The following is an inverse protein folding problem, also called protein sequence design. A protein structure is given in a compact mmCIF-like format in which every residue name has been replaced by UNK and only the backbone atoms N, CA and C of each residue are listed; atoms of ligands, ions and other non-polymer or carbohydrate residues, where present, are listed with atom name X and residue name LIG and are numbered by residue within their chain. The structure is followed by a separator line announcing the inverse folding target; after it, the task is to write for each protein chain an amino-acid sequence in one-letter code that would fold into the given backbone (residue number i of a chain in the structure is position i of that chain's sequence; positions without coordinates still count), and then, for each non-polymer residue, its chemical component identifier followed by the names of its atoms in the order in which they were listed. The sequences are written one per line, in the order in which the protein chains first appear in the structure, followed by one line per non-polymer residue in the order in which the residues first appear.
data_IF_697984056103
#
_entry.id   IF_697984056103
#
_cell.length_a   1.000
_cell.length_b   1.000
_cell.length_c   1.000
_cell.angle_alpha   90.00
_cell.angle_beta   90.00
_cell.angle_gamma   90.00
#
_symmetry.space_group_name_H-M   'P 1'
#
loop_
_entity.id
_entity.type
_entity.pdbx_description
1 polymer ?
#
# COMPACT_ATOMS: atom_id res chain seq x y z
N UNK A 1 -9.49 -28.83 0.53
CA UNK A 1 -8.86 -27.92 1.80
C UNK A 1 -7.99 -26.72 0.55
N UNK A 2 -7.86 -25.59 1.42
CA UNK A 2 -6.45 -24.73 0.78
C UNK A 2 -5.30 -24.78 0.54
N UNK A 3 -4.60 -24.71 0.06
CA UNK A 3 -3.41 -25.29 0.43
C UNK A 3 -2.92 -23.97 1.30
N UNK A 4 -1.73 -24.56 2.41
CA UNK A 4 -1.42 -23.08 2.78
C UNK A 4 -0.26 -22.52 1.67
N UNK A 5 -0.31 -21.56 2.05
CA UNK A 5 -0.01 -20.19 1.60
C UNK A 5 1.56 -20.16 1.78
N UNK A 6 1.52 -20.26 3.31
CA UNK A 6 2.84 -19.54 4.16
C UNK A 6 3.56 -20.91 5.04
N UNK A 7 4.67 -20.63 5.64
CA UNK A 7 5.22 -21.56 6.49
C UNK A 7 4.29 -20.97 7.76
N UNK A 8 4.19 -22.12 8.99
CA UNK A 8 3.42 -22.01 10.28
C UNK A 8 4.66 -20.91 10.75
N UNK A 9 4.09 -20.20 11.80
CA UNK A 9 5.05 -19.46 12.48
C UNK A 9 5.48 -20.60 13.68
N UNK A 10 6.73 -19.85 13.48
CA UNK A 10 7.26 -20.79 14.70
C UNK A 10 8.18 -20.25 15.98
N UNK A 11 8.95 -20.82 16.56
CA UNK A 11 9.04 -19.80 18.15
C UNK A 11 10.21 -18.43 17.62
N UNK A 12 10.11 -17.33 18.07
CA UNK A 12 10.59 -16.08 17.67
C UNK A 12 11.76 -15.45 17.27
N UNK A 13 12.76 -16.83 17.81
CA UNK A 13 14.21 -17.04 16.74
C UNK A 13 13.67 -17.52 14.99
N UNK A 14 13.06 -18.09 15.21
CA UNK A 14 12.99 -18.68 13.90
C UNK A 14 12.27 -17.79 13.06
N UNK A 15 11.31 -16.78 13.47
CA UNK A 15 10.51 -15.91 12.96
C UNK A 15 11.64 -14.87 12.53
N UNK A 16 12.22 -13.81 13.75
CA UNK A 16 12.73 -13.15 13.86
C UNK A 16 14.68 -12.93 12.68
N UNK A 17 14.96 -14.00 12.96
CA UNK A 17 16.27 -14.17 12.39
C UNK A 17 16.33 -15.80 11.09
N UNK A 18 15.48 -16.25 11.13
CA UNK A 18 15.29 -17.06 10.12
C UNK A 18 14.67 -16.81 8.87
N UNK A 19 14.88 -17.57 7.75
CA UNK A 19 14.83 -17.69 6.55
C UNK A 19 13.53 -17.91 5.93
N UNK A 20 12.28 -18.45 6.95
CA UNK A 20 10.91 -18.97 5.97
C UNK A 20 9.59 -17.46 5.88
N UNK A 21 9.32 -17.32 5.54
CA UNK A 21 8.06 -16.51 5.01
C UNK A 21 6.68 -17.36 6.08
N UNK A 22 6.59 -16.43 6.77
CA UNK A 22 5.65 -16.91 8.30
C UNK A 22 4.61 -15.62 8.58
N UNK A 23 3.50 -14.56 7.79
CA UNK A 23 3.33 -13.10 7.90
C UNK A 23 2.48 -13.96 8.96
N UNK A 24 2.20 -12.70 9.80
CA UNK A 24 1.41 -12.69 11.24
C UNK A 24 0.41 -12.15 10.43
N UNK A 25 -0.74 -12.44 10.41
CA UNK A 25 -1.95 -11.20 10.44
C UNK A 25 -2.62 -11.49 11.53
N UNK A 26 -3.47 -10.25 11.29
CA UNK A 26 -4.17 -9.52 12.18
C UNK A 26 -5.61 -10.43 12.61
N UNK A 27 -6.45 -9.67 13.44
CA UNK A 27 -7.41 -10.70 13.86
C UNK A 27 -8.42 -10.43 12.71
N UNK A 28 -7.78 -9.54 11.71
CA UNK A 28 -9.15 -8.99 10.30
C UNK A 28 -8.20 -10.04 9.10
N UNK A 29 -7.14 -10.81 9.11
CA UNK A 29 -6.61 -11.58 8.86
C UNK A 29 -5.68 -10.95 7.25
N UNK A 30 -5.07 -9.53 8.04
CA UNK A 30 -4.44 -9.20 7.06
C UNK A 30 -3.22 -8.48 8.14
N UNK A 31 -2.22 -8.17 6.97
CA UNK A 31 -0.72 -7.26 7.45
C UNK A 31 -0.80 -5.91 6.56
N UNK A 32 -0.09 -5.03 7.37
CA UNK A 32 0.51 -3.51 6.72
C UNK A 32 1.03 -3.81 5.76
N UNK A 33 0.87 -2.91 4.41
CA UNK A 33 1.36 -3.36 2.99
C UNK A 33 2.35 -1.74 3.05
N UNK A 34 3.35 -1.34 2.93
CA UNK A 34 4.08 0.50 2.38
C UNK A 34 4.21 -0.39 1.44
N UNK A 35 4.00 0.73 -0.02
CA UNK A 35 4.90 1.30 -1.01
C UNK A 35 5.82 2.05 -1.19
N UNK A 36 6.88 2.08 -1.55
CA UNK A 36 7.98 3.11 -1.69
C UNK A 36 8.36 2.77 -3.32
N UNK A 37 9.00 3.89 -3.51
CA UNK A 37 9.03 4.40 -4.87
C UNK A 37 11.09 3.23 -5.03
N UNK A 38 11.20 2.81 -5.91
CA UNK A 38 12.34 1.68 -6.26
C UNK A 38 13.81 2.33 -6.12
N UNK A 39 13.59 3.74 -7.20
CA UNK A 39 14.47 4.66 -7.27
C UNK A 39 14.85 5.52 -5.93
N UNK A 40 14.22 6.21 -5.46
CA UNK A 40 13.98 7.09 -4.39
C UNK A 40 13.87 7.01 -3.17
N UNK A 41 13.16 6.07 -2.86
CA UNK A 41 12.45 5.24 -1.42
C UNK A 41 11.86 6.11 -0.79
N UNK A 42 11.21 7.04 -1.40
CA UNK A 42 9.61 7.83 -1.25
C UNK A 42 9.15 6.71 -1.17
N UNK A 43 8.30 7.09 0.37
CA UNK A 43 6.72 6.33 0.81
C UNK A 43 5.23 6.95 -0.09
N UNK A 44 5.24 5.90 -0.72
CA UNK A 44 4.15 6.43 -1.79
C UNK A 44 2.94 6.20 -1.58
N UNK A 45 2.65 4.89 -0.53
CA UNK A 45 0.94 4.64 -0.25
C UNK A 45 1.30 3.74 1.06
N UNK A 46 0.36 3.60 1.90
CA UNK A 46 -0.20 2.51 3.12
C UNK A 46 -1.50 1.89 2.39
N UNK A 47 -1.68 0.42 2.31
CA UNK A 47 -2.74 -0.19 2.16
C UNK A 47 -2.45 -1.57 3.08
N UNK A 48 -3.34 -2.81 2.91
CA UNK A 48 -3.40 -3.93 3.38
C UNK A 48 -3.38 -5.02 2.87
N UNK A 49 -2.80 -6.22 2.84
CA UNK A 49 -3.05 -7.30 1.95
C UNK A 49 -3.61 -8.26 3.14
N UNK A 50 -4.32 -8.72 2.34
CA UNK A 50 -4.91 -10.34 3.16
C UNK A 50 -3.96 -11.42 2.46
N UNK A 51 -3.97 -13.13 2.84
CA UNK A 51 -2.90 -14.32 2.11
C UNK A 51 -2.79 -13.49 0.77
N UNK A 52 -4.15 -14.04 0.48
CA UNK A 52 -4.38 -13.87 -0.87
C UNK A 52 -3.89 -12.94 -1.91
N UNK A 53 -4.08 -11.41 -1.41
CA UNK A 53 -3.22 -10.52 -1.95
C UNK A 53 -1.95 -10.63 -1.90
N UNK A 54 -1.25 -10.92 -0.87
CA UNK A 54 -0.29 -11.57 -0.25
C UNK A 54 0.78 -12.33 -1.47
N UNK A 55 0.29 -13.47 -1.80
CA UNK A 55 -0.04 -14.68 -2.84
C UNK A 55 0.75 -13.98 -3.87
N UNK A 56 -0.29 -13.25 -4.51
CA UNK A 56 -0.40 -12.69 -5.56
C UNK A 56 -0.02 -11.93 -6.09
N UNK A 57 0.55 -10.92 -4.83
CA UNK A 57 1.71 -9.91 -5.19
C UNK A 57 3.23 -10.39 -5.21
N UNK A 58 3.46 -11.18 -4.79
CA UNK A 58 4.80 -12.90 -4.61
C UNK A 58 4.59 -13.64 -6.08
N UNK A 59 3.29 -13.59 -6.54
CA UNK A 59 3.46 -15.11 -7.74
C UNK A 59 3.34 -14.17 -8.94
N UNK A 60 2.99 -12.88 -8.92
CA UNK A 60 3.12 -11.71 -10.36
C UNK A 60 3.80 -10.60 -10.59
N UNK A 61 4.34 -10.32 -9.49
CA UNK A 61 5.06 -9.41 -9.03
C UNK A 61 4.70 -7.84 -9.10
N UNK A 62 3.06 -8.13 -9.53
CA UNK A 62 2.38 -7.15 -9.29
C UNK A 62 1.89 -6.91 -7.98
N UNK A 63 1.83 -5.73 -7.85
CA UNK A 63 1.02 -5.43 -6.16
C UNK A 63 -0.55 -5.34 -6.63
N UNK A 64 -1.06 -6.43 -5.50
CA UNK A 64 -2.34 -6.76 -4.71
C UNK A 64 -2.73 -6.33 -3.29
N UNK A 65 -3.48 -5.58 -3.01
CA UNK A 65 -3.99 -5.46 -1.65
C UNK A 65 -5.63 -5.86 -1.61
N UNK A 66 -6.01 -6.04 -0.45
CA UNK A 66 -7.25 -6.19 0.39
C UNK A 66 -7.70 -4.64 0.80
N UNK A 67 -8.99 -4.46 0.05
CA UNK A 67 -9.61 -3.01 0.27
C UNK A 67 -10.72 -3.74 1.73
N UNK A 68 -10.86 -2.72 2.93
CA UNK A 68 -11.24 -2.83 3.83
C UNK A 68 -12.72 -2.48 3.86
N UNK A 69 -12.95 -1.33 3.27
CA UNK A 69 -14.07 -0.76 2.74
C UNK A 69 -14.89 -1.63 2.18
N UNK A 70 -14.03 -2.21 1.37
CA UNK A 70 -15.61 -2.75 0.03
C UNK A 70 -15.45 -4.37 -0.04
N UNK A 71 -14.40 -4.80 1.36
CA UNK A 71 -14.00 -6.14 1.38
C UNK A 71 -14.21 -7.03 0.55
N UNK A 72 -12.82 -6.59 -0.10
CA UNK A 72 -12.40 -7.37 -1.56
C UNK A 72 -10.66 -6.96 -1.68
N UNK A 73 -10.22 -8.29 -2.74
CA UNK A 73 -9.28 -7.99 -2.99
C UNK A 73 -9.30 -7.07 -3.99
N UNK A 74 -8.33 -6.63 -4.40
CA UNK A 74 -7.65 -5.66 -5.42
C UNK A 74 -6.50 -5.41 -6.68
N UNK A 75 -6.22 -5.50 -7.58
CA UNK A 75 -4.74 -4.85 -7.65
C UNK A 75 -4.51 -3.79 -8.05
N UNK A 76 -3.81 -3.00 -7.68
CA UNK A 76 -3.24 -1.59 -8.24
C UNK A 76 -3.11 -1.47 -9.81
N UNK A 77 -3.59 -0.18 -9.98
CA UNK A 77 -4.06 -0.17 -11.71
C UNK A 77 -5.13 -1.19 -12.28
N UNK A 78 -5.88 -1.64 -11.38
CA UNK A 78 -7.07 -2.72 -12.63
C UNK A 78 -7.71 -1.23 -12.90
N UNK A 79 -8.25 -0.19 -12.54
CA UNK A 79 -9.13 0.54 -12.86
C UNK A 79 -8.40 1.62 -13.95
N UNK A 80 -7.49 2.44 -13.15
CA UNK A 80 -6.34 3.42 -13.97
C UNK A 80 -5.17 3.34 -15.05
N UNK A 81 -5.00 1.96 -14.85
CA UNK A 81 -3.53 1.13 -15.42
C UNK A 81 -2.16 1.94 -14.93
N UNK A 82 -2.72 2.20 -13.48
CA UNK A 82 -1.04 2.44 -13.19
C UNK A 82 -1.02 1.59 -12.11
N UNK A 83 -0.42 0.60 -12.66
CA UNK A 83 0.13 -0.66 -11.97
C UNK A 83 1.46 -0.34 -11.12
N UNK A 84 1.53 -0.90 -9.86
CA UNK A 84 3.21 -1.18 -9.18
C UNK A 84 3.75 -2.30 -9.58
N UNK A 85 4.53 -2.11 -10.48
CA UNK A 85 5.42 -3.56 -10.20
C UNK A 85 6.54 -2.96 -9.08
N UNK A 86 6.85 -4.67 -8.54
CA UNK A 86 7.74 -4.51 -7.29
C UNK A 86 9.24 -5.13 -8.32
N UNK A 87 9.67 -4.42 -7.58
CA UNK A 87 11.46 -4.92 -7.78
C UNK A 87 12.44 -5.36 -6.30
N UNK A 88 11.06 -5.38 -5.66
CA UNK A 88 11.44 -6.22 -4.05
C UNK A 88 10.27 -6.04 -3.08
N UNK A 89 10.10 -6.90 -2.31
CA UNK A 89 9.43 -7.24 -1.11
C UNK A 89 10.33 -7.61 -0.03
N UNK A 90 9.80 -7.09 1.07
CA UNK A 90 10.60 -6.94 2.15
C UNK A 90 9.71 -7.19 3.77
N UNK A 91 10.04 -7.89 4.44
CA UNK A 91 9.13 -7.79 5.45
C UNK A 91 10.03 -7.11 6.62
N UNK A 92 9.07 -7.01 7.96
CA UNK A 92 9.92 -6.38 9.06
C UNK A 92 10.21 -7.47 9.99
N UNK A 93 10.32 -7.59 11.25
CA UNK A 93 11.36 -8.66 12.15
C UNK A 93 10.11 -9.63 12.61
N UNK A 94 8.94 -9.22 12.97
CA UNK A 94 7.50 -10.15 12.88
C UNK A 94 7.08 -10.69 12.32
N UNK A 95 7.01 -9.85 10.80
CA UNK A 95 6.73 -10.23 9.51
C UNK A 95 4.68 -10.18 9.76
N UNK A 96 4.62 -9.01 10.47
CA UNK A 96 3.28 -8.23 10.50
C UNK A 96 3.28 -7.04 9.30
N UNK A 97 3.88 -6.87 8.63
CA UNK A 97 3.93 -5.46 7.85
C UNK A 97 4.96 -6.18 6.36
N UNK A 98 4.90 -5.38 5.22
CA UNK A 98 5.81 -5.80 4.37
C UNK A 98 6.17 -4.22 3.81
N UNK A 99 7.13 -3.73 3.03
CA UNK A 99 7.44 -2.85 2.40
C UNK A 99 7.74 -3.55 0.95
N UNK A 100 6.64 -2.79 -0.36
CA UNK A 100 6.84 -2.98 -1.75
C UNK A 100 8.14 -1.85 -2.14
N UNK A 101 9.16 -2.73 -2.92
CA UNK A 101 9.75 -1.36 -3.96
C UNK A 101 9.41 -1.42 -5.06
N UNK A 102 8.64 -0.84 -5.59
CA UNK A 102 7.54 -0.85 -6.80
C UNK A 102 8.31 0.68 -7.83
N UNK A 103 8.17 0.02 -9.27
CA UNK A 103 7.91 1.20 -9.88
C UNK A 103 6.63 1.19 -10.45
N UNK A 104 6.09 2.52 -11.20
CA UNK A 104 5.02 3.12 -10.87
C UNK A 104 4.48 2.89 -12.46
N UNK A 105 3.73 2.40 -13.36
CA UNK A 105 3.19 3.08 -14.27
C UNK A 105 2.49 3.97 -14.95
N UNK A 106 2.49 4.62 -15.49
CA UNK A 106 1.98 5.90 -15.55
C UNK A 106 2.69 6.87 -15.55
N UNK A 107 1.80 7.95 -15.53
CA UNK A 107 2.44 9.18 -15.10
C UNK A 107 3.19 9.10 -13.45
N UNK A 108 3.53 8.03 -12.67
CA UNK A 108 4.03 7.87 -11.73
C UNK A 108 3.47 7.95 -10.64
N UNK A 109 1.96 8.23 -10.16
CA UNK A 109 1.12 8.51 -9.08
C UNK A 109 0.38 7.77 -8.87
N UNK A 110 1.27 7.34 -7.39
CA UNK A 110 0.53 6.36 -6.83
C UNK A 110 -0.61 6.20 -6.17
N UNK A 111 -1.04 7.90 -5.84
CA UNK A 111 -2.41 8.62 -5.04
C UNK A 111 -3.27 8.49 -6.36
N UNK A 112 -4.33 8.26 -5.93
CA UNK A 112 -6.12 8.32 -6.70
C UNK A 112 -6.22 9.80 -7.18
N UNK A 113 -5.64 10.75 -5.87
CA UNK A 113 -6.10 12.23 -6.18
C UNK A 113 -5.04 12.87 -7.30
N UNK A 114 -4.34 12.21 -7.97
CA UNK A 114 -3.63 12.39 -8.81
C UNK A 114 -2.13 12.71 -8.18
N UNK A 115 -1.22 12.75 -7.10
CA UNK A 115 -0.50 13.12 -7.05
C UNK A 115 0.72 11.54 -6.72
N UNK A 116 2.37 12.75 -6.62
CA UNK A 116 3.05 10.60 -6.06
C UNK A 116 2.67 10.25 -5.52
N UNK A 117 2.82 10.47 -4.42
CA UNK A 117 2.38 10.02 -2.95
C UNK A 117 1.31 10.27 -2.35
N UNK A 118 0.47 9.46 -1.84
CA UNK A 118 -0.80 9.84 -0.90
C UNK A 118 -0.10 10.43 0.72
N UNK A 119 0.59 11.08 0.71
CA UNK A 119 1.75 11.89 1.97
C UNK A 119 1.92 12.64 1.56
N UNK A 120 1.41 13.71 0.35
CA UNK A 120 1.59 15.19 -0.35
C UNK A 120 1.36 16.02 0.78
N UNK A 121 0.91 15.66 2.37
CA UNK A 121 0.57 17.05 2.76
C UNK A 121 1.21 16.55 4.53
N UNK A 122 2.00 17.77 4.68
CA UNK A 122 2.48 17.34 6.10
C UNK A 122 1.90 18.60 7.09
N UNK A 123 1.87 17.96 8.37
CA UNK A 123 1.26 18.74 9.43
C UNK A 123 2.40 19.69 10.35
N UNK A 124 2.21 20.54 10.71
CA UNK A 124 3.17 21.34 11.14
C UNK A 124 3.11 21.10 12.42
N UNK A 125 4.54 21.19 13.24
CA UNK A 125 5.32 20.85 14.35
C UNK A 125 5.29 21.50 15.08
N UNK A 126 5.37 21.76 16.46
CA UNK A 126 5.67 22.91 17.41
C UNK A 126 4.83 22.79 18.07
N UNK A 127 3.65 22.68 17.81
CA UNK A 127 2.27 22.89 18.18
C UNK A 127 1.57 22.33 18.85
N UNK A 128 0.58 22.30 19.61
CA UNK A 128 -0.50 21.45 20.35
C UNK A 128 -1.61 21.31 18.71
N UNK A 129 -2.09 20.51 18.80
CA UNK A 129 -2.99 20.42 17.12
C UNK A 129 -4.25 21.28 17.84
N UNK A 130 -5.17 22.00 16.98
CA UNK A 130 -6.51 22.02 17.07
C UNK A 130 -7.60 22.22 16.07
N UNK A 131 -8.73 22.12 16.37
CA UNK A 131 -9.42 21.99 15.01
C UNK A 131 -9.01 22.77 13.60
N UNK A 132 -8.47 23.99 14.08
CA UNK A 132 -8.05 24.80 12.98
C UNK A 132 -6.51 24.55 12.51
N UNK A 133 -6.11 23.33 12.94
CA UNK A 133 -4.75 23.22 12.51
C UNK A 133 -4.81 22.82 11.13
N UNK A 134 -3.88 23.26 9.92
CA UNK A 134 -3.81 23.17 8.54
C UNK A 134 -3.06 22.93 8.02
N UNK A 135 -3.07 21.65 7.09
CA UNK A 135 -2.13 20.61 5.93
C UNK A 135 -1.32 21.67 5.14
N UNK A 136 -0.19 21.42 4.82
CA UNK A 136 0.66 22.18 3.79
C UNK A 136 1.05 21.55 2.78
N UNK A 137 0.51 21.39 1.19
CA UNK A 137 1.00 20.51 0.14
C UNK A 137 2.87 20.66 0.27
N UNK A 138 3.27 19.49 0.73
CA UNK A 138 4.37 19.07 0.33
C UNK A 138 5.26 18.93 -0.83
N UNK A 139 4.23 18.86 -2.18
CA UNK A 139 5.12 18.37 -3.42
C UNK A 139 4.61 19.72 -4.28
N UNK A 140 5.05 19.15 -5.67
CA UNK A 140 4.64 19.83 -7.26
C UNK A 140 3.33 20.59 -7.79
N UNK A 141 2.46 19.29 -6.68
CA UNK A 141 1.06 19.18 -7.44
C UNK A 141 0.56 18.01 -7.99
N UNK A 142 -0.29 17.58 -8.90
CA UNK A 142 -0.89 16.62 -8.97
C UNK A 142 -0.11 16.56 -10.49
N UNK A 143 0.02 14.86 -10.79
CA UNK A 143 0.16 14.64 -12.10
C UNK A 143 -0.71 14.05 -12.98
N UNK A 144 -1.39 13.42 -12.47
CA UNK A 144 -2.40 13.69 -13.66
C UNK A 144 -3.82 13.98 -12.98
N UNK A 145 -4.99 14.28 -13.66
CA UNK A 145 -6.35 14.52 -13.69
C UNK A 145 -6.95 13.44 -13.10
N UNK A 146 -7.52 13.25 -11.72
CA UNK A 146 -8.53 12.09 -10.95
C UNK A 146 -10.14 12.10 -12.11
N UNK A 147 -10.52 13.13 -12.41
CA UNK A 147 -11.90 13.28 -13.25
C UNK A 147 -11.58 12.25 -14.26
N UNK A 148 -10.30 12.69 -14.96
CA UNK A 148 -10.06 11.92 -16.34
C UNK A 148 -10.07 10.31 -16.24
N UNK A 149 -9.56 9.91 -15.44
CA UNK A 149 -8.92 8.46 -15.04
C UNK A 149 -10.09 8.04 -14.56
N UNK A 150 -11.10 8.59 -13.40
CA UNK A 150 -11.87 7.47 -12.69
C UNK A 150 -13.22 8.18 -12.49
N UNK A 151 -13.39 9.55 -13.61
CA UNK A 151 -14.68 9.89 -13.63
C UNK A 151 -14.69 10.75 -12.33
N UNK A 152 -15.97 11.88 -12.14
CA UNK A 152 -16.46 12.64 -10.97
C UNK A 152 -16.98 11.81 -10.38
N UNK A 153 -16.39 12.23 -8.94
CA UNK A 153 -16.60 11.03 -7.49
C UNK A 153 -18.29 12.09 -7.00
N UNK A 154 -18.98 10.58 -6.73
CA UNK A 154 -20.03 11.18 -6.31
C UNK A 154 -19.50 11.99 -4.61
N UNK A 155 -20.29 12.79 -4.10
CA UNK A 155 -19.73 13.23 -2.89
C UNK A 155 -20.11 12.09 -1.48
N UNK A 156 -20.52 11.04 -1.82
CA UNK A 156 -20.85 10.17 -1.00
C UNK A 156 -19.98 8.69 -1.01
N UNK A 157 -18.92 9.14 -2.14
CA UNK A 157 -18.40 7.80 -2.49
C UNK A 157 -16.80 7.79 -1.49
N UNK A 158 -17.13 6.36 -0.95
CA UNK A 158 -15.83 6.16 -0.14
C UNK A 158 -14.27 6.07 -0.78
N UNK A 159 -13.39 6.05 0.07
CA UNK A 159 -12.31 6.43 -0.41
C UNK A 159 -11.90 4.56 -1.27
N UNK A 160 -11.05 4.88 -2.45
CA UNK A 160 -10.77 4.09 -3.51
C UNK A 160 -9.64 2.80 -3.35
N UNK A 161 -9.17 2.65 -1.74
CA UNK A 161 -8.70 1.75 -0.96
C UNK A 161 -9.30 1.23 0.20
#
# INVERSE_FOLDING_TARGET
MSAELFAPRGSGAEIEEGDRLSPKFDANGLVTAVATDADSGEVLMVAHMNAQALALTIETGQAHYFSRSRNRLWKKGEESGHVQTLVELRVDCDQDAVVLRVRMAGPGAACHTGHRSCFFRSVPLGAAPSPDTRLTVNDGGKLFDPARVYGTPAKTDAPRF
#
